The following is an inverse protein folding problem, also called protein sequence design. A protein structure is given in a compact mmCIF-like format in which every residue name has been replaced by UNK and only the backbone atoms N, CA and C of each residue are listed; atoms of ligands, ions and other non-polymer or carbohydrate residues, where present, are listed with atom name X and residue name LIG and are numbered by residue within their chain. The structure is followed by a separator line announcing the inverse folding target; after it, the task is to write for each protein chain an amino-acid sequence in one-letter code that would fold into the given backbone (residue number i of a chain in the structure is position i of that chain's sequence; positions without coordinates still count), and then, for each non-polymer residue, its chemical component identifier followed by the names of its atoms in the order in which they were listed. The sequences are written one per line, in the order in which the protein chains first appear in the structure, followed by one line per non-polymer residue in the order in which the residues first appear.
data_IF_296116515503
#
_entry.id   IF_296116515503
#
_cell.length_a   1.000
_cell.length_b   1.000
_cell.length_c   1.000
_cell.angle_alpha   90.00
_cell.angle_beta   90.00
_cell.angle_gamma   90.00
#
_symmetry.space_group_name_H-M   'P 1'
#
loop_
_entity.id
_entity.type
_entity.pdbx_description
1 polymer ?
#
# COMPACT_ATOMS: atom_id res chain seq x y z
N UNK A 1 24.00 0.10 37.32
CA UNK A 1 25.72 -0.17 37.13
C UNK A 1 26.35 0.90 36.96
N UNK A 2 27.02 1.70 37.24
CA UNK A 2 27.75 3.03 37.18
C UNK A 2 28.85 2.66 36.47
N UNK A 3 29.30 2.41 35.07
CA UNK A 3 30.58 2.27 34.78
C UNK A 3 31.21 3.82 34.31
N UNK A 4 32.33 3.52 34.71
CA UNK A 4 33.55 4.65 34.49
C UNK A 4 33.95 5.23 32.85
N UNK A 5 33.62 5.96 32.84
CA UNK A 5 33.66 6.51 31.81
C UNK A 5 35.19 7.72 31.22
N UNK A 6 35.95 6.96 30.95
CA UNK A 6 37.06 8.20 30.53
C UNK A 6 36.66 8.82 28.79
N UNK A 7 37.01 10.21 29.26
CA UNK A 7 37.01 11.49 28.09
C UNK A 7 38.72 11.15 27.09
N UNK A 8 38.30 10.43 25.36
CA UNK A 8 39.41 10.43 24.99
C UNK A 8 38.79 11.60 23.82
N UNK A 9 40.09 12.96 23.47
CA UNK A 9 40.54 13.78 22.43
C UNK A 9 41.35 12.86 21.28
N UNK A 10 40.75 12.27 19.75
CA UNK A 10 41.17 11.99 19.09
C UNK A 10 41.82 12.81 17.72
N UNK A 11 43.02 13.61 17.58
CA UNK A 11 42.96 14.47 16.90
C UNK A 11 43.80 13.43 15.23
N UNK A 12 43.64 14.19 13.97
CA UNK A 12 44.65 13.23 13.04
C UNK A 12 44.00 14.04 11.87
N UNK A 13 45.13 13.83 10.72
CA UNK A 13 44.65 13.97 9.39
C UNK A 13 43.32 13.60 9.08
N UNK A 14 42.41 14.29 7.86
CA UNK A 14 41.25 13.76 7.42
C UNK A 14 40.89 12.78 6.78
N UNK A 15 42.24 12.07 5.61
CA UNK A 15 42.40 11.08 5.10
C UNK A 15 42.31 9.73 6.00
N UNK A 16 42.62 10.16 7.29
CA UNK A 16 42.94 8.99 8.27
C UNK A 16 41.61 8.52 8.84
N UNK A 17 40.38 9.10 8.76
CA UNK A 17 39.41 9.06 9.84
C UNK A 17 38.89 7.52 9.62
N UNK A 18 38.37 7.24 7.89
CA UNK A 18 37.60 5.99 8.02
C UNK A 18 38.83 4.74 8.70
N UNK A 19 39.86 5.02 8.37
CA UNK A 19 41.39 4.03 8.93
C UNK A 19 41.10 3.81 10.34
N UNK A 20 40.77 5.19 11.07
CA UNK A 20 40.71 4.96 13.15
C UNK A 20 39.06 4.69 13.07
N UNK A 21 38.61 4.80 12.69
CA UNK A 21 36.51 4.63 12.77
C UNK A 21 36.86 3.02 12.63
N UNK A 22 37.46 2.48 11.45
CA UNK A 22 37.66 0.87 11.05
C UNK A 22 38.35 -0.10 12.35
N UNK A 23 39.81 0.55 12.31
CA UNK A 23 40.79 0.02 13.01
C UNK A 23 40.47 -0.40 14.91
N UNK A 24 40.09 1.03 15.26
CA UNK A 24 40.21 1.42 16.31
C UNK A 24 38.37 1.57 17.04
N UNK A 25 37.91 2.89 16.74
CA UNK A 25 36.64 2.90 17.35
C UNK A 25 35.51 1.99 17.33
N UNK A 26 35.39 1.02 15.95
CA UNK A 26 34.18 0.01 15.84
C UNK A 26 34.31 -1.70 16.73
N UNK A 27 35.77 -1.03 17.62
CA UNK A 27 35.92 -2.23 18.29
C UNK A 27 35.42 -2.08 19.85
N UNK A 28 34.79 -0.85 20.16
CA UNK A 28 34.81 -0.47 21.60
C UNK A 28 33.32 0.01 21.28
N UNK A 29 32.32 0.18 22.77
CA UNK A 29 31.24 0.80 22.85
C UNK A 29 32.39 2.10 23.10
N UNK A 30 31.68 3.09 21.99
CA UNK A 30 32.13 4.64 22.67
C UNK A 30 30.76 5.54 22.46
N UNK A 31 30.98 6.41 23.22
CA UNK A 31 29.78 8.15 23.18
C UNK A 31 30.77 8.95 22.46
N UNK A 32 29.68 9.14 21.37
CA UNK A 32 30.56 10.27 20.45
C UNK A 32 29.97 11.58 21.02
N UNK A 33 30.87 12.67 21.08
CA UNK A 33 30.27 14.18 21.46
C UNK A 33 30.25 15.11 20.74
N UNK A 34 29.71 16.22 20.32
CA UNK A 34 30.09 17.24 19.12
C UNK A 34 31.52 17.72 19.42
N UNK A 35 31.96 17.97 19.08
CA UNK A 35 33.40 19.03 19.14
C UNK A 35 33.33 20.11 19.22
N UNK A 36 32.00 20.60 18.39
CA UNK A 36 31.81 22.39 18.77
C UNK A 36 31.10 22.97 20.06
N UNK A 37 30.84 21.75 21.13
CA UNK A 37 30.15 22.36 22.06
C UNK A 37 31.75 22.51 23.10
N UNK A 38 32.51 21.76 23.03
CA UNK A 38 34.23 22.23 23.54
C UNK A 38 34.92 22.94 23.04
N UNK A 39 34.84 22.95 21.90
CA UNK A 39 36.16 24.00 20.87
C UNK A 39 35.52 25.19 20.30
N UNK A 40 34.80 25.64 21.59
CA UNK A 40 34.48 27.45 21.04
C UNK A 40 35.21 28.00 21.42
N UNK A 41 36.94 27.75 21.61
CA UNK A 41 37.67 28.68 21.88
C UNK A 41 38.96 28.33 20.75
N UNK A 42 38.89 27.28 19.65
CA UNK A 42 39.60 27.34 18.85
C UNK A 42 39.37 27.73 17.43
N UNK A 43 39.64 29.05 16.80
CA UNK A 43 39.14 29.68 15.83
C UNK A 43 39.70 28.78 14.49
N UNK A 44 40.23 27.74 14.89
CA UNK A 44 40.98 27.50 13.60
C UNK A 44 39.97 26.01 12.94
N UNK A 45 38.98 25.66 13.94
CA UNK A 45 38.41 24.33 13.45
C UNK A 45 37.39 24.76 12.73
N UNK A 46 37.11 24.10 11.51
CA UNK A 46 36.07 24.31 10.93
C UNK A 46 35.33 22.77 10.64
N UNK A 47 33.97 23.25 10.68
CA UNK A 47 32.55 21.51 11.05
C UNK A 47 33.02 20.80 9.25
N UNK A 48 32.94 19.75 9.66
CA UNK A 48 33.01 18.89 8.60
C UNK A 48 31.58 19.14 7.81
N UNK A 49 31.70 20.15 6.48
CA UNK A 49 30.60 20.35 5.80
C UNK A 49 30.31 19.25 4.53
N UNK A 50 30.85 17.89 4.26
CA UNK A 50 30.90 17.41 3.46
C UNK A 50 29.58 16.00 3.92
N UNK A 51 28.32 16.35 2.98
CA UNK A 51 27.52 14.88 3.62
C UNK A 51 27.96 13.89 3.92
N UNK A 52 27.63 13.07 4.74
CA UNK A 52 28.03 11.31 5.23
C UNK A 52 27.52 10.48 4.37
N UNK A 53 28.51 10.22 3.26
CA UNK A 53 27.76 9.38 1.98
C UNK A 53 26.90 8.03 2.51
N UNK A 54 27.28 7.60 4.25
CA UNK A 54 26.35 6.52 4.47
C UNK A 54 25.09 7.03 5.04
N UNK A 55 24.73 8.38 4.89
CA UNK A 55 23.22 8.45 5.22
C UNK A 55 22.17 7.85 4.85
N UNK A 56 22.09 7.92 3.71
CA UNK A 56 20.68 7.48 2.90
C UNK A 56 21.08 5.90 2.77
N UNK A 57 21.88 5.43 2.76
CA UNK A 57 22.35 3.98 3.19
C UNK A 57 21.53 3.14 4.38
N UNK A 58 21.58 4.08 5.74
CA UNK A 58 21.62 3.93 7.05
C UNK A 58 20.04 4.18 7.45
N UNK A 59 19.69 5.49 6.73
CA UNK A 59 18.15 5.49 6.39
C UNK A 59 17.49 4.58 6.17
N UNK A 60 17.54 3.94 4.68
CA UNK A 60 17.01 2.91 4.38
C UNK A 60 17.02 1.66 4.92
N UNK A 61 18.31 0.85 5.33
CA UNK A 61 17.99 -0.16 6.38
C UNK A 61 17.42 -0.16 7.50
N UNK A 62 17.45 1.16 8.19
CA UNK A 62 16.39 1.34 9.40
C UNK A 62 15.23 0.86 8.72
N UNK A 63 14.45 1.91 7.40
CA UNK A 63 13.20 1.99 7.04
C UNK A 63 12.87 0.25 6.96
N UNK A 64 13.67 -0.18 6.25
CA UNK A 64 13.54 -2.15 6.10
C UNK A 64 13.72 -3.06 7.29
N UNK A 65 14.04 -2.30 8.10
CA UNK A 65 14.54 -3.43 9.71
C UNK A 65 13.08 -3.53 10.03
N UNK A 66 12.39 -1.90 10.12
CA UNK A 66 10.86 -1.71 10.30
C UNK A 66 9.92 -2.68 9.81
N UNK A 67 9.94 -2.93 8.83
CA UNK A 67 9.55 -4.22 8.29
C UNK A 67 9.87 -5.34 8.58
N UNK A 68 11.09 -5.77 9.30
CA UNK A 68 11.40 -7.50 9.98
C UNK A 68 10.26 -7.62 11.06
N UNK A 69 9.94 -8.57 11.79
CA UNK A 69 9.24 -8.91 12.46
C UNK A 69 10.05 -9.72 12.90
N UNK A 70 10.71 -9.37 14.07
CA UNK A 70 11.37 -10.01 15.27
C UNK A 70 13.09 -10.27 14.19
N UNK A 71 13.64 -8.85 14.34
CA UNK A 71 14.91 -9.57 13.73
C UNK A 71 15.83 -9.92 14.58
N UNK A 72 16.48 -11.18 13.78
CA UNK A 72 17.87 -12.29 15.08
C UNK A 72 18.80 -10.57 15.50
N UNK A 73 19.36 -11.10 16.60
CA UNK A 73 20.80 -9.81 16.49
C UNK A 73 21.64 -10.85 16.17
N UNK A 74 22.14 -10.48 14.72
CA UNK A 74 23.39 -11.11 14.03
C UNK A 74 24.56 -10.20 14.70
N UNK A 75 25.59 -11.41 14.91
CA UNK A 75 26.77 -10.78 14.95
C UNK A 75 27.70 -9.81 13.93
N UNK A 76 28.06 -9.18 14.40
CA UNK A 76 28.93 -7.79 13.68
C UNK A 76 30.32 -8.48 12.92
N UNK A 77 29.97 -8.71 11.83
CA UNK A 77 30.80 -9.17 11.53
C UNK A 77 31.17 -7.94 10.38
N UNK A 78 32.63 -7.67 9.91
CA UNK A 78 33.00 -6.89 8.77
C UNK A 78 32.56 -6.68 7.59
N UNK A 79 31.72 -5.60 7.46
CA UNK A 79 30.68 -5.39 6.22
C UNK A 79 31.35 -4.76 5.49
N UNK A 80 31.31 -5.33 3.81
CA UNK A 80 31.67 -4.55 2.74
C UNK A 80 29.92 -3.58 2.72
N UNK A 81 30.66 -2.19 2.31
CA UNK A 81 30.07 -1.71 2.65
C UNK A 81 29.31 -1.81 0.91
N UNK A 82 29.84 -1.56 0.09
CA UNK A 82 29.41 -1.61 -1.82
C UNK A 82 28.76 -3.31 -2.04
N UNK A 83 28.49 -4.51 -1.33
CA UNK A 83 27.92 -5.65 -1.12
C UNK A 83 26.71 -4.95 -0.05
N UNK A 84 26.58 -4.41 0.79
CA UNK A 84 25.76 -4.15 1.73
C UNK A 84 24.15 -3.00 0.97
N UNK A 85 25.52 -1.95 0.08
CA UNK A 85 24.73 -1.14 -0.65
C UNK A 85 23.80 -1.73 -2.09
N UNK A 86 24.27 -2.60 -3.01
CA UNK A 86 23.40 -3.91 -3.45
C UNK A 86 22.33 -4.39 -3.02
N UNK A 87 22.78 -5.29 -1.77
CA UNK A 87 22.09 -5.99 -0.98
C UNK A 87 20.46 -4.81 -0.75
N UNK A 88 20.75 -3.88 0.00
CA UNK A 88 19.51 -2.72 0.78
C UNK A 88 19.14 -2.40 -0.77
N UNK A 89 19.51 -2.00 -1.73
CA UNK A 89 19.02 -1.54 -3.38
C UNK A 89 18.14 -2.65 -3.89
N UNK A 90 18.43 -3.88 -4.03
CA UNK A 90 17.53 -4.87 -4.54
C UNK A 90 16.57 -5.57 -3.39
N UNK A 91 16.97 -5.04 -2.61
CA UNK A 91 15.55 -5.31 -1.73
C UNK A 91 14.61 -4.46 -1.44
N UNK A 92 14.79 -3.55 -2.16
CA UNK A 92 14.04 -1.87 -1.70
C UNK A 92 13.25 -1.99 -3.44
N UNK A 93 14.21 -2.24 -4.48
CA UNK A 93 13.69 -2.81 -5.65
C UNK A 93 12.17 -3.82 -5.75
N UNK A 94 12.35 -4.90 -4.61
CA UNK A 94 11.45 -5.89 -4.56
C UNK A 94 10.49 -5.53 -3.92
N UNK A 95 10.95 -4.80 -2.93
CA UNK A 95 9.65 -4.27 -1.98
C UNK A 95 8.67 -3.24 -2.92
N UNK A 96 9.52 -2.29 -3.69
CA UNK A 96 8.63 -1.37 -4.43
C UNK A 96 7.55 -2.17 -5.41
N UNK A 97 8.23 -3.28 -5.88
CA UNK A 97 7.59 -4.27 -7.37
C UNK A 97 6.20 -4.92 -6.54
N UNK A 98 6.65 -5.30 -5.18
CA UNK A 98 5.13 -5.92 -3.80
C UNK A 98 4.21 -4.47 -3.73
N UNK A 99 4.39 -3.55 -4.02
CA UNK A 99 3.95 -2.96 -3.30
C UNK A 99 3.09 -2.06 -3.97
N UNK A 100 3.47 -2.29 -5.75
CA UNK A 100 2.78 -2.09 -6.63
C UNK A 100 2.35 -2.78 -7.21
N UNK A 101 2.20 -4.22 -6.94
CA UNK A 101 1.43 -5.22 -7.53
C UNK A 101 0.19 -5.51 -6.20
N UNK A 102 0.86 -5.09 -5.15
CA UNK A 102 -0.74 -4.79 -4.00
C UNK A 102 -1.25 -4.05 -4.25
N UNK A 103 -1.75 -2.63 -4.67
CA UNK A 103 -2.29 -1.41 -5.05
C UNK A 103 -2.87 -1.98 -6.34
N UNK A 104 -2.13 -2.51 -7.77
CA UNK A 104 -3.07 -3.03 -8.43
C UNK A 104 -4.51 -4.20 -8.23
N UNK A 105 -4.00 -5.18 -6.97
CA UNK A 105 -4.74 -6.10 -7.13
C UNK A 105 -5.58 -5.51 -6.41
N UNK A 106 -5.68 -4.83 -5.43
CA UNK A 106 -6.78 -3.66 -4.41
C UNK A 106 -7.78 -3.03 -5.09
N UNK A 107 -7.09 -2.01 -6.07
CA UNK A 107 -8.07 -2.05 -6.71
C UNK A 107 -8.42 -3.01 -8.23
N UNK A 108 -8.31 -3.72 -8.53
CA UNK A 108 -8.96 -4.83 -8.72
C UNK A 108 -10.17 -5.19 -8.10
N UNK A 109 -9.76 -5.69 -6.72
CA UNK A 109 -10.68 -6.31 -6.07
C UNK A 109 -12.01 -5.43 -5.68
N UNK A 110 -11.75 -3.86 -6.01
CA UNK A 110 -12.80 -2.50 -5.49
C UNK A 110 -13.54 -2.69 -6.81
N UNK A 111 -12.90 -2.87 -7.58
CA UNK A 111 -13.81 -3.00 -8.85
C UNK A 111 -14.70 -4.43 -9.38
N UNK A 112 -14.19 -5.47 -8.43
CA UNK A 112 -14.80 -6.54 -8.60
C UNK A 112 -15.90 -6.01 -7.42
N UNK A 113 -15.90 -5.53 -7.00
CA UNK A 113 -17.14 -5.35 -4.79
C UNK A 113 -17.91 -4.42 -5.94
N UNK A 114 -17.33 -3.33 -6.47
CA UNK A 114 -18.35 -2.28 -7.16
C UNK A 114 -19.74 -3.50 -8.09
N UNK A 115 -18.52 -4.34 -9.01
CA UNK A 115 -19.42 -4.92 -9.85
C UNK A 115 -20.46 -6.21 -9.19
N UNK A 116 -20.22 -6.80 -8.08
CA UNK A 116 -20.49 -7.44 -7.46
C UNK A 116 -22.19 -6.73 -6.94
N UNK A 117 -21.49 -5.79 -6.08
CA UNK A 117 -22.66 -5.20 -5.55
C UNK A 117 -24.37 -4.65 -6.15
N UNK A 118 -23.65 -4.54 -7.87
CA UNK A 118 -24.69 -3.80 -8.75
C UNK A 118 -25.61 -5.71 -8.97
N UNK A 119 -24.35 -6.94 -9.15
CA UNK A 119 -25.60 -7.98 -9.56
C UNK A 119 -25.99 -8.33 -8.43
N UNK A 120 -25.43 -8.34 -7.33
CA UNK A 120 -26.08 -8.98 -6.09
C UNK A 120 -27.47 -8.89 -6.28
N UNK A 121 -28.01 -8.17 -6.42
CA UNK A 121 -29.72 -8.22 -6.38
C UNK A 121 -30.50 -9.12 -7.13
N UNK A 122 -29.89 -9.35 -8.33
CA UNK A 122 -29.87 -10.63 -9.58
C UNK A 122 -30.17 -11.70 -8.95
N UNK A 123 -29.26 -12.25 -8.18
CA UNK A 123 -28.35 -13.68 -7.82
C UNK A 123 -29.87 -14.33 -7.90
N UNK A 124 -31.16 -13.82 -7.23
CA UNK A 124 -32.68 -15.08 -7.03
C UNK A 124 -33.26 -14.94 -8.49
N UNK A 125 -32.58 -14.63 -9.35
CA UNK A 125 -33.11 -14.74 -10.93
C UNK A 125 -32.77 -16.22 -10.79
N UNK A 126 -34.21 -16.71 -11.54
CA UNK A 126 -34.07 -18.60 -11.88
C UNK A 126 -34.23 -18.78 -13.28
N UNK A 127 -33.73 -17.39 -13.66
CA UNK A 127 -33.51 -17.71 -15.15
C UNK A 127 -31.65 -17.47 -15.85
N UNK A 128 -31.39 -17.87 -17.35
CA UNK A 128 -30.26 -18.15 -17.61
C UNK A 128 -29.98 -16.67 -18.12
N UNK A 129 -28.80 -15.96 -17.59
CA UNK A 129 -28.71 -14.76 -18.35
C UNK A 129 -28.39 -15.07 -20.02
N UNK A 130 -28.13 -15.67 -19.91
CA UNK A 130 -27.66 -16.29 -21.45
C UNK A 130 -28.91 -16.16 -22.46
N UNK A 131 -30.09 -16.94 -21.78
CA UNK A 131 -31.11 -17.05 -22.57
C UNK A 131 -32.07 -15.83 -22.55
N UNK A 132 -31.93 -14.54 -21.49
CA UNK A 132 -32.52 -13.44 -21.64
C UNK A 132 -31.81 -12.39 -22.91
N UNK A 133 -30.10 -12.98 -22.65
CA UNK A 133 -29.08 -12.23 -23.30
C UNK A 133 -29.56 -12.47 -25.43
N UNK A 134 -29.96 -13.88 -25.35
CA UNK A 134 -30.40 -14.17 -26.70
C UNK A 134 -31.70 -13.83 -27.46
N UNK A 135 -32.81 -13.37 -26.06
CA UNK A 135 -33.78 -12.98 -26.52
C UNK A 135 -34.02 -11.74 -27.86
N UNK A 136 -34.73 -12.67 -29.04
CA UNK A 136 -34.50 -11.71 -30.95
C UNK A 136 -35.72 -10.72 -30.39
N UNK A 137 -37.21 -11.01 -29.98
CA UNK A 137 -38.18 -10.40 -29.81
C UNK A 137 -38.63 -9.00 -28.31
N UNK A 138 -37.73 -9.38 -27.52
CA UNK A 138 -37.92 -8.34 -26.32
C UNK A 138 -36.45 -7.43 -25.93
N UNK A 139 -36.61 -6.31 -26.02
CA UNK A 139 -35.65 -5.60 -25.15
C UNK A 139 -36.26 -5.88 -23.48
N UNK A 140 -34.72 -5.70 -22.84
CA UNK A 140 -34.95 -5.84 -21.57
C UNK A 140 -34.20 -5.19 -20.86
N UNK A 141 -34.02 -4.23 -19.37
CA UNK A 141 -33.40 -3.80 -18.78
C UNK A 141 -33.05 -3.87 -17.39
N UNK A 142 -32.26 -4.17 -16.79
CA UNK A 142 -31.60 -4.45 -15.18
C UNK A 142 -31.80 -2.97 -14.38
N UNK A 143 -32.85 -2.84 -13.45
CA UNK A 143 -32.96 -1.80 -12.66
C UNK A 143 -33.35 -2.30 -11.19
N UNK A 144 -33.30 -0.62 -10.80
CA UNK A 144 -34.27 -0.58 -9.44
C UNK A 144 -35.15 0.32 -9.40
N UNK A 145 -36.33 0.52 -9.06
CA UNK A 145 -37.39 1.34 -8.21
C UNK A 145 -37.50 1.70 -6.88
N UNK A 146 -37.37 2.93 -6.52
CA UNK A 146 -37.93 3.28 -5.41
C UNK A 146 -39.19 2.40 -4.64
N UNK A 147 -38.91 2.25 -3.49
CA UNK A 147 -40.00 1.54 -2.66
C UNK A 147 -41.51 2.20 -3.17
N UNK A 148 -41.33 3.59 -2.15
CA UNK A 148 -42.36 4.63 -2.81
C UNK A 148 -42.69 4.44 -3.90
N UNK A 149 -42.50 4.28 -5.14
CA UNK A 149 -42.87 4.46 -6.34
C UNK A 149 -43.20 3.02 -7.18
N UNK A 150 -42.74 2.25 -6.19
CA UNK A 150 -43.24 0.97 -7.14
C UNK A 150 -44.45 0.61 -7.30
N UNK A 151 -45.30 0.44 -6.27
CA UNK A 151 -46.73 0.80 -6.33
C UNK A 151 -47.71 1.19 -7.65
N UNK A 152 -46.99 2.67 -7.67
CA UNK A 152 -47.44 3.18 -9.01
C UNK A 152 -46.94 2.57 -10.26
N UNK A 153 -45.86 2.14 -10.16
CA UNK A 153 -45.19 1.71 -11.30
C UNK A 153 -45.93 0.54 -11.44
N UNK A 154 -45.99 -0.38 -10.64
CA UNK A 154 -46.94 -1.33 -11.16
C UNK A 154 -48.52 -1.12 -11.51
N UNK A 155 -49.04 -0.08 -11.18
CA UNK A 155 -50.13 0.28 -11.89
C UNK A 155 -50.21 0.43 -12.74
N UNK A 156 -49.37 0.74 -13.67
CA UNK A 156 -48.82 1.38 -15.01
C UNK A 156 -48.58 -0.17 -16.15
N UNK A 157 -48.10 -1.13 -15.33
CA UNK A 157 -48.04 -2.48 -16.16
C UNK A 157 -49.63 -3.15 -16.66
N UNK A 158 -49.64 -2.81 -17.63
CA UNK A 158 -51.20 -3.01 -17.85
C UNK A 158 -50.88 -4.74 -18.13
N UNK A 159 -51.72 -5.43 -17.58
CA UNK A 159 -51.95 -6.89 -17.82
C UNK A 159 -52.17 -7.57 -19.10
N UNK A 160 -52.81 -6.53 -20.15
CA UNK A 160 -53.04 -6.99 -21.56
C UNK A 160 -51.69 -6.35 -22.47
N UNK A 161 -51.09 -5.65 -21.63
CA UNK A 161 -49.82 -5.11 -22.25
C UNK A 161 -48.72 -6.23 -21.97
N UNK A 162 -47.51 -6.44 -23.47
CA UNK A 162 -46.23 -7.66 -23.50
C UNK A 162 -45.62 -7.43 -22.51
N UNK A 163 -45.54 -6.02 -21.46
CA UNK A 163 -44.92 -5.46 -20.73
C UNK A 163 -44.73 -6.10 -19.24
N UNK A 164 -43.37 -6.49 -18.75
CA UNK A 164 -43.32 -7.44 -17.82
C UNK A 164 -42.08 -6.86 -17.05
N UNK A 165 -42.62 -6.80 -15.23
CA UNK A 165 -41.25 -6.66 -14.55
C UNK A 165 -41.42 -8.08 -13.67
N UNK A 166 -39.96 -8.13 -13.87
CA UNK A 166 -39.79 -9.67 -12.88
C UNK A 166 -39.10 -8.86 -11.42
N UNK A 167 -39.66 -8.68 -10.63
CA UNK A 167 -38.95 -9.01 -9.34
C UNK A 167 -38.02 -9.64 -8.94
N UNK A 168 -36.61 -9.13 -8.55
CA UNK A 168 -35.51 -9.99 -8.20
C UNK A 168 -35.39 -10.14 -6.71
N UNK A 169 -35.68 -8.82 -6.29
CA UNK A 169 -35.39 -8.49 -4.36
C UNK A 169 -36.16 -7.24 -3.92
N UNK A 170 -36.90 -7.25 -3.03
CA UNK A 170 -37.43 -6.06 -2.45
C UNK A 170 -36.66 -5.92 -1.32
N UNK A 171 -36.07 -4.67 -1.26
CA UNK A 171 -35.48 -4.18 0.21
C UNK A 171 -36.45 -3.66 0.47
N UNK A 172 -35.74 -2.62 1.71
CA UNK A 172 -36.68 -1.31 2.20
C UNK A 172 -36.34 0.06 1.02
N UNK A 173 -35.64 0.32 0.93
CA UNK A 173 -35.52 1.57 -0.28
C UNK A 173 -35.93 1.32 -1.39
N UNK A 174 -35.85 0.21 -2.20
CA UNK A 174 -35.54 -0.24 -3.17
C UNK A 174 -36.51 -1.80 -3.74
N UNK A 175 -36.78 -1.87 -4.95
CA UNK A 175 -37.52 -2.95 -5.16
C UNK A 175 -36.26 -3.16 -6.80
N UNK A 176 -35.60 -4.51 -6.92
CA UNK A 176 -34.48 -4.66 -7.86
C UNK A 176 -35.12 -5.73 -8.91
N UNK A 177 -35.12 -5.70 -10.62
CA UNK A 177 -35.91 -6.36 -11.42
C UNK A 177 -35.53 -6.33 -12.75
N UNK A 178 -36.01 -7.48 -13.37
CA UNK A 178 -35.66 -7.04 -14.90
C UNK A 178 -37.06 -6.75 -15.52
N UNK A 179 -37.26 -5.59 -16.10
CA UNK A 179 -38.00 -5.01 -17.16
C UNK A 179 -37.95 -5.57 -18.56
N UNK A 180 -38.98 -5.79 -19.13
CA UNK A 180 -39.13 -6.35 -20.30
C UNK A 180 -40.03 -6.00 -21.34
N UNK A 181 -39.51 -5.63 -22.50
CA UNK A 181 -40.39 -5.00 -23.30
C UNK A 181 -41.01 -5.37 -25.01
N UNK A 182 -41.63 -5.41 -25.73
CA UNK A 182 -41.73 -6.19 -27.21
C UNK A 182 -40.75 -5.02 -27.47
N UNK A 183 -39.91 -5.18 -29.31
CA UNK A 183 -39.34 -4.66 -29.67
C UNK A 183 -39.98 -3.34 -30.64
N UNK A 184 -41.21 -3.66 -30.79
CA UNK A 184 -41.91 -2.74 -31.44
C UNK A 184 -42.59 -1.77 -31.13
N UNK A 185 -42.03 -1.57 -29.56
CA UNK A 185 -43.04 -0.20 -28.84
C UNK A 185 -41.96 0.62 -28.78
#
# INVERSE_FOLDING_TARGET
MIEKMSFVTLAGPKTEIDYLVDHYLSKHDIHLENALSELSSAEQFTTFTEENPFKAMLTKSRELMLLVKNPEKATISKINVNKAQKFIDKIDEQIDDIRTEVANLEKQMDALNQDYAVLAPFKTLNYSLKGIYDMEFFKYRFGKIPRSEFDKFESYLDPDMDEIFLTCLVESEYVYGVFFAPIDK
#
